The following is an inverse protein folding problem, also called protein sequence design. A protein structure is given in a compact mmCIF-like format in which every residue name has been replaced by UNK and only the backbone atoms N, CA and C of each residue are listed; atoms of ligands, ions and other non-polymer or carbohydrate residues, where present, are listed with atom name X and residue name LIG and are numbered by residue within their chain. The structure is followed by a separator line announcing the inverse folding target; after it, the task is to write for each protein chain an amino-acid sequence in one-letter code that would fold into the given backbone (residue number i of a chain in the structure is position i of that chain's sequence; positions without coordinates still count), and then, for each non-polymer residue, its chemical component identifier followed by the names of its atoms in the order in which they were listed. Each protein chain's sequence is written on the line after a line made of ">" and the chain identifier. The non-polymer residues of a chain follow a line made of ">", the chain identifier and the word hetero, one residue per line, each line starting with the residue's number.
data_IF_176826536660
#
_entry.id   IF_176826536660
#
_cell.length_a   1.000
_cell.length_b   1.000
_cell.length_c   1.000
_cell.angle_alpha   90.00
_cell.angle_beta   90.00
_cell.angle_gamma   90.00
#
_symmetry.space_group_name_H-M   'P 1'
#
loop_
_entity.id
_entity.type
_entity.pdbx_description
1 polymer ?
#
# COMPACT_ATOMS: atom_id res chain seq x y z
N UNK A 1 3.91 -3.06 7.73
CA UNK A 1 6.04 -2.78 7.25
C UNK A 1 5.76 -1.60 7.62
N UNK A 2 6.63 -0.95 8.65
CA UNK A 2 7.07 0.59 8.64
C UNK A 2 8.79 0.94 9.19
N UNK A 3 9.25 -0.11 8.63
CA UNK A 3 11.06 0.24 8.36
C UNK A 3 11.81 1.04 7.47
N UNK A 4 11.06 1.50 5.76
CA UNK A 4 11.22 2.28 5.27
C UNK A 4 11.75 3.59 5.39
N UNK A 5 12.94 4.32 4.64
CA UNK A 5 13.35 5.27 4.75
C UNK A 5 13.27 6.27 4.00
N UNK A 6 11.84 6.48 4.06
CA UNK A 6 11.39 7.16 3.02
C UNK A 6 12.48 8.49 1.94
N UNK A 7 13.61 7.87 0.88
CA UNK A 7 14.46 8.29 0.59
C UNK A 7 14.14 9.26 -0.51
N UNK A 8 12.99 9.17 -1.28
CA UNK A 8 12.48 9.34 -2.41
C UNK A 8 12.10 10.49 -2.18
N UNK A 9 11.39 10.70 -0.69
CA UNK A 9 10.31 12.01 -0.86
C UNK A 9 11.16 13.24 0.31
N UNK A 10 12.53 12.63 0.93
CA UNK A 10 13.42 14.01 1.74
C UNK A 10 12.71 13.98 3.06
N UNK A 11 12.07 13.30 3.44
CA UNK A 11 11.10 13.29 4.61
C UNK A 11 10.48 12.06 5.04
N UNK A 12 10.25 11.75 6.33
CA UNK A 12 10.03 10.63 6.61
C UNK A 12 8.30 10.61 6.29
N UNK A 13 7.81 10.19 5.72
CA UNK A 13 6.82 10.02 4.83
C UNK A 13 5.34 9.54 5.73
N UNK A 14 5.47 8.74 6.88
CA UNK A 14 4.76 8.19 7.61
C UNK A 14 4.62 8.89 8.83
N UNK A 15 5.29 10.13 8.93
CA UNK A 15 5.11 11.36 9.70
C UNK A 15 4.30 12.58 9.30
N UNK A 16 3.98 12.36 7.81
CA UNK A 16 2.86 13.34 7.67
C UNK A 16 1.79 13.53 7.92
N UNK A 17 1.23 14.53 8.29
CA UNK A 17 -0.07 14.72 8.66
C UNK A 17 -1.07 15.05 7.33
N UNK A 18 -2.33 14.33 7.64
CA UNK A 18 -3.42 14.12 7.11
C UNK A 18 -4.44 14.46 7.60
N UNK A 19 -4.20 15.73 8.25
CA UNK A 19 -5.48 16.73 9.06
C UNK A 19 -5.78 16.34 10.29
N UNK A 20 -4.67 16.41 10.98
CA UNK A 20 -4.93 16.06 12.65
C UNK A 20 -3.92 14.98 12.58
N UNK A 21 -3.93 14.04 11.81
CA UNK A 21 -3.70 12.52 11.81
C UNK A 21 -2.10 12.10 11.30
N UNK A 22 -1.51 11.23 11.26
CA UNK A 22 -0.05 10.74 10.45
C UNK A 22 -0.54 9.50 9.81
N UNK A 23 -0.14 9.59 8.64
CA UNK A 23 0.00 8.39 7.40
C UNK A 23 0.54 7.26 8.73
N UNK A 24 0.60 7.07 9.08
CA UNK A 24 1.41 5.80 10.39
C UNK A 24 0.00 5.51 11.26
N UNK A 25 -0.34 6.61 11.69
CA UNK A 25 -1.36 6.38 12.99
C UNK A 25 -2.78 5.75 12.13
N UNK A 26 -3.33 6.44 10.74
CA UNK A 26 -4.40 6.25 10.30
C UNK A 26 -4.25 4.66 9.64
N UNK A 27 -3.08 4.25 9.54
CA UNK A 27 -2.71 2.73 9.12
C UNK A 27 -2.96 2.34 10.15
N UNK A 28 -2.47 1.98 11.22
CA UNK A 28 -2.61 1.59 12.20
C UNK A 28 -4.19 1.44 12.87
N UNK A 29 -4.44 2.44 13.18
CA UNK A 29 -6.27 2.67 13.13
C UNK A 29 -7.18 1.55 12.36
N UNK A 30 -6.78 1.82 10.86
CA UNK A 30 -7.34 1.18 9.92
C UNK A 30 -7.45 -0.61 10.40
N UNK A 31 -6.40 -0.92 11.23
CA UNK A 31 -6.38 -2.29 11.42
C UNK A 31 -6.73 -2.64 13.00
N UNK A 32 -6.89 -1.70 13.94
CA UNK A 32 -7.51 -1.68 15.00
C UNK A 32 -8.87 -1.32 15.22
N UNK A 33 -9.53 -1.13 14.03
CA UNK A 33 -10.76 -0.72 13.95
C UNK A 33 -11.65 -2.33 13.51
N UNK A 34 -10.72 -3.28 13.00
CA UNK A 34 -11.35 -4.28 12.19
C UNK A 34 -11.42 -5.63 13.37
N UNK A 35 -12.48 -6.23 13.21
CA UNK A 35 -12.82 -6.78 14.16
C UNK A 35 -12.61 -7.98 14.45
N UNK A 36 -11.83 -8.46 13.04
CA UNK A 36 -11.21 -9.85 12.47
C UNK A 36 -9.40 -9.82 13.12
N UNK A 37 -9.09 -8.22 13.33
CA UNK A 37 -7.95 -8.51 13.81
C UNK A 37 -7.37 -8.34 15.51
N UNK A 38 -7.34 -9.33 15.30
CA UNK A 38 -6.49 -9.55 16.89
C UNK A 38 -5.39 -8.78 17.90
N UNK A 39 -4.31 -8.51 17.29
CA UNK A 39 -3.19 -8.04 17.53
C UNK A 39 -2.40 -7.32 16.42
N UNK A 40 -1.30 -5.99 16.28
CA UNK A 40 -1.00 -5.38 15.27
C UNK A 40 0.72 -5.75 15.81
N UNK A 41 1.10 -6.05 14.89
CA UNK A 41 2.78 -6.27 14.71
C UNK A 41 3.76 -5.30 14.18
N UNK A 42 4.05 -4.29 14.80
CA UNK A 42 4.64 -2.85 13.70
C UNK A 42 6.45 -3.39 13.75
N UNK A 43 6.46 -2.99 12.52
CA UNK A 43 8.10 -3.83 12.22
C UNK A 43 8.51 -2.38 11.83
N UNK A 44 9.32 -2.12 12.79
CA UNK A 44 10.25 -0.80 12.67
C UNK A 44 11.21 -0.24 12.14
N UNK A 45 12.05 0.55 11.83
CA UNK A 45 13.52 0.83 11.14
C UNK A 45 13.92 1.86 12.57
N UNK A 46 14.64 2.68 11.75
CA UNK A 46 15.56 3.70 12.56
C UNK A 46 14.33 4.98 13.36
N UNK A 47 13.11 4.83 12.68
CA UNK A 47 12.29 5.44 13.42
C UNK A 47 11.40 4.79 14.66
N UNK A 48 11.70 4.31 15.57
CA UNK A 48 11.49 3.37 16.36
C UNK A 48 10.41 4.34 17.36
N UNK A 49 11.19 5.02 17.95
CA UNK A 49 10.38 5.72 18.57
C UNK A 49 8.98 6.95 18.01
N UNK A 50 9.37 7.49 17.18
CA UNK A 50 7.95 8.02 16.39
C UNK A 50 6.77 6.24 15.87
N UNK A 51 6.82 5.77 16.04
CA UNK A 51 6.50 4.24 15.37
C UNK A 51 5.82 3.70 17.38
N UNK A 52 6.33 3.85 18.27
CA UNK A 52 6.18 3.47 19.57
C UNK A 52 4.84 4.49 19.87
N UNK A 53 5.52 5.98 19.69
CA UNK A 53 4.08 6.90 19.57
C UNK A 53 3.24 7.24 19.46
N UNK A 54 2.90 6.40 17.83
CA UNK A 54 2.21 6.41 16.82
C UNK A 54 1.06 5.11 17.17
N UNK A 55 1.48 4.55 18.07
CA UNK A 55 0.73 3.61 18.60
C UNK A 55 0.59 3.24 19.73
N UNK A 56 1.03 4.51 21.06
CA UNK A 56 0.17 4.57 22.51
C UNK A 56 -0.99 4.46 22.87
N UNK A 57 -1.91 4.90 21.79
CA UNK A 57 -3.26 4.74 22.52
C UNK A 57 -4.16 3.92 21.39
N UNK A 58 -3.29 2.66 20.69
CA UNK A 58 -3.69 1.60 20.04
C UNK A 58 -4.67 0.73 21.54
N UNK A 59 -5.39 0.29 21.39
CA UNK A 59 -6.11 -0.66 22.49
C UNK A 59 -6.39 -1.96 22.55
N UNK A 60 -6.03 -2.81 20.75
CA UNK A 60 -5.39 -3.16 20.47
C UNK A 60 -4.11 -3.91 21.30
N UNK A 61 -3.75 -5.40 21.49
CA UNK A 61 -2.21 -5.65 21.51
C UNK A 61 -1.25 -5.43 20.33
N UNK A 62 -0.04 -4.72 20.97
CA UNK A 62 0.83 -4.19 19.91
C UNK A 62 2.03 -4.57 20.58
N UNK A 63 3.00 -5.58 19.31
CA UNK A 63 4.23 -5.33 19.27
C UNK A 63 5.26 -4.87 18.77
N UNK A 64 6.10 -4.36 18.64
CA UNK A 64 7.08 -3.92 17.63
C UNK A 64 8.25 -4.27 17.61
N UNK A 65 8.85 -4.91 16.30
CA UNK A 65 10.09 -5.66 15.98
C UNK A 65 10.98 -4.45 15.23
N UNK A 66 11.96 -4.87 14.67
CA UNK A 66 13.44 -4.32 14.60
C UNK A 66 12.85 -5.03 12.92
N UNK A 67 12.80 -4.14 11.73
CA UNK A 67 12.96 -4.15 10.16
C UNK A 67 14.50 -5.32 10.30
N UNK A 68 14.60 -5.42 8.85
CA UNK A 68 15.83 -6.25 8.24
C UNK A 68 16.01 -5.05 7.22
N UNK A 69 17.16 -6.18 6.24
CA UNK A 69 17.58 -4.93 5.59
C UNK A 69 16.98 -4.59 4.06
N UNK A 70 15.91 -5.69 3.90
CA UNK A 70 15.30 -5.79 2.87
C UNK A 70 13.75 -5.38 3.51
N UNK A 71 13.21 -5.25 2.43
CA UNK A 71 10.60 -5.24 2.85
C UNK A 71 11.20 -6.77 2.82
N UNK A 72 11.55 -7.58 2.70
CA UNK A 72 11.11 -8.71 2.62
C UNK A 72 11.50 -9.68 4.28
N UNK A 73 12.70 -9.19 4.50
CA UNK A 73 13.50 -9.56 5.36
C UNK A 73 12.25 -8.92 6.21
N UNK A 74 11.73 -7.71 6.63
CA UNK A 74 11.23 -6.95 7.49
C UNK A 74 9.81 -7.62 7.77
N UNK A 75 9.04 -8.51 6.57
CA UNK A 75 7.94 -8.48 6.31
C UNK A 75 7.97 -10.27 6.96
N UNK A 76 9.51 -10.81 7.25
CA UNK A 76 9.71 -11.91 7.83
C UNK A 76 9.73 -11.51 9.46
N UNK A 77 10.03 -10.77 9.85
CA UNK A 77 10.30 -10.36 10.86
C UNK A 77 9.30 -10.37 12.02
N UNK A 78 8.10 -9.61 10.99
CA UNK A 78 6.88 -9.01 11.45
C UNK A 78 6.15 -10.71 11.69
N UNK A 79 6.26 -11.25 10.89
CA UNK A 79 5.43 -12.71 10.57
C UNK A 79 5.75 -13.36 11.84
N UNK A 80 6.91 -13.56 11.93
CA UNK A 80 7.19 -14.05 12.86
C UNK A 80 6.99 -14.08 14.35
N UNK A 81 6.80 -12.49 14.93
CA UNK A 81 6.71 -12.24 15.87
C UNK A 81 5.33 -12.03 16.04
N UNK A 82 4.10 -12.73 14.91
CA UNK A 82 2.84 -12.71 15.34
C UNK A 82 2.70 -13.60 15.72
N UNK A 83 1.28 -14.17 16.56
CA UNK A 83 0.94 -14.93 17.30
C UNK A 83 -0.36 -15.70 16.45
N UNK A 84 -1.31 -14.63 15.45
CA UNK A 84 -2.27 -15.08 15.07
C UNK A 84 -1.71 -16.26 13.58
N UNK A 85 -3.05 -16.88 13.23
CA UNK A 85 -3.29 -18.12 12.38
C UNK A 85 -3.15 -17.85 10.80
N UNK A 86 -3.85 -16.30 10.89
CA UNK A 86 -3.47 -15.75 9.89
C UNK A 86 -2.76 -14.30 9.97
N UNK A 87 -1.75 -14.14 9.07
CA UNK A 87 -1.44 -12.71 8.81
C UNK A 87 -1.79 -12.09 7.90
N UNK A 88 -1.34 -10.31 8.02
CA UNK A 88 -1.87 -9.48 7.32
C UNK A 88 -0.65 -8.62 7.11
N UNK A 89 0.06 -8.75 5.84
CA UNK A 89 1.33 -7.89 5.63
C UNK A 89 1.02 -6.87 5.26
N UNK A 90 0.54 -5.40 5.55
CA UNK A 90 0.77 -4.42 5.03
C UNK A 90 1.57 -3.32 4.99
N UNK A 91 1.61 -2.63 4.11
CA UNK A 91 2.57 -0.96 3.63
C UNK A 91 1.69 -0.04 4.31
N UNK A 92 2.98 0.23 5.97
CA UNK A 92 1.87 1.62 6.44
C UNK A 92 2.18 2.85 5.77
N UNK A 93 2.55 2.86 4.47
CA UNK A 93 2.43 4.06 3.53
C UNK A 93 1.02 3.99 2.90
N UNK A 94 -0.28 3.12 2.95
CA UNK A 94 -0.95 2.88 2.43
C UNK A 94 -2.53 3.45 3.60
N UNK A 95 -2.37 4.69 4.28
CA UNK A 95 -3.44 5.39 5.20
C UNK A 95 -4.86 4.83 4.62
N UNK A 96 -5.30 5.13 3.69
CA UNK A 96 -6.40 4.81 2.89
C UNK A 96 -7.02 3.09 2.90
N UNK A 97 -6.42 2.66 3.04
CA UNK A 97 -7.74 0.96 3.35
C UNK A 97 -8.84 1.39 4.17
N UNK A 98 -9.96 0.67 3.30
CA UNK A 98 -11.10 0.95 4.42
C UNK A 98 -11.08 -0.80 4.55
N UNK A 99 -11.95 -1.06 5.90
CA UNK A 99 -12.73 -1.71 6.44
C UNK A 99 -13.05 -3.13 5.81
N UNK A 100 -13.62 -2.48 4.43
CA UNK A 100 -14.31 -3.43 3.74
C UNK A 100 -12.96 -4.50 3.04
N UNK A 101 -12.07 -3.59 2.78
CA UNK A 101 -10.44 -4.29 1.77
C UNK A 101 -10.18 -5.43 2.69
N UNK A 102 -9.69 -4.75 4.30
CA UNK A 102 -9.29 -5.50 5.28
C UNK A 102 -10.03 -7.32 5.20
N UNK A 103 -11.34 -6.98 5.45
CA UNK A 103 -12.12 -7.59 5.89
C UNK A 103 -12.44 -8.86 4.68
N UNK A 104 -12.80 -8.45 3.43
CA UNK A 104 -12.35 -9.34 2.46
C UNK A 104 -11.32 -10.17 1.83
N UNK A 105 -10.28 -9.21 2.12
CA UNK A 105 -8.39 -10.14 2.24
C UNK A 105 -8.43 -11.25 3.35
N UNK A 106 -8.40 -10.70 4.49
CA UNK A 106 -8.79 -12.05 5.52
C UNK A 106 -9.67 -12.57 5.43
N UNK A 107 -10.85 -12.76 5.31
CA UNK A 107 -12.00 -13.76 4.54
C UNK A 107 -11.55 -14.67 3.79
N UNK A 108 -10.91 -14.46 2.90
CA UNK A 108 -10.33 -15.14 1.69
C UNK A 108 -9.27 -15.94 2.04
N UNK A 109 -8.48 -15.34 2.51
CA UNK A 109 -7.08 -15.91 3.32
C UNK A 109 -7.86 -16.84 4.16
N UNK A 110 -8.50 -16.73 4.89
CA UNK A 110 -8.97 -18.50 5.78
C UNK A 110 -9.81 -19.17 4.90
N UNK A 111 -10.27 -19.06 3.54
CA UNK A 111 -10.55 -19.85 2.71
C UNK A 111 -9.55 -20.67 1.82
N UNK A 112 -8.97 -19.77 1.27
CA UNK A 112 -7.53 -20.15 0.48
C UNK A 112 -6.40 -20.34 0.59
N UNK A 113 -5.76 -19.89 2.12
CA UNK A 113 -4.71 -19.91 2.35
C UNK A 113 -3.66 -18.54 1.89
N UNK A 114 -4.56 -18.21 1.18
CA UNK A 114 -3.51 -16.39 0.55
C UNK A 114 -3.99 -15.81 0.20
N UNK A 115 -4.55 -14.67 0.33
CA UNK A 115 -5.03 -13.16 -0.45
C UNK A 115 -4.20 -11.93 -0.66
N UNK A 116 -5.00 -11.26 -1.92
CA UNK A 116 -4.59 -9.70 -2.00
C UNK A 116 -5.52 -8.85 -2.11
N UNK A 117 -5.66 -8.11 -1.99
CA UNK A 117 -6.64 -7.03 -3.25
C UNK A 117 -5.94 -6.34 -3.89
N UNK A 118 -6.80 -6.18 -5.10
CA UNK A 118 -5.93 -5.59 -6.59
C UNK A 118 -7.17 -4.84 -6.89
N UNK A 119 -7.06 -3.94 -7.99
CA UNK A 119 -7.73 -3.15 -8.80
C UNK A 119 -7.33 -3.41 -10.17
N UNK A 120 -7.94 -3.69 -11.45
CA UNK A 120 -7.81 -3.95 -12.40
C UNK A 120 -6.76 -2.42 -13.02
N UNK A 121 -6.01 -2.74 -13.84
CA UNK A 121 -4.84 -1.47 -14.60
C UNK A 121 -5.99 -0.83 -15.42
N UNK A 122 -5.83 0.61 -15.31
CA UNK A 122 -6.73 1.49 -16.24
C UNK A 122 -6.12 1.75 -17.18
N UNK A 123 -4.83 2.06 -17.23
CA UNK A 123 -3.51 2.70 -18.06
C UNK A 123 -3.14 1.36 -18.89
N UNK A 124 -2.54 1.70 -21.07
CA UNK A 124 -2.10 0.59 -21.31
C UNK A 124 -0.67 0.39 -21.00
N UNK A 125 -0.49 -0.70 -20.54
CA UNK A 125 1.28 -1.30 -19.91
C UNK A 125 2.07 -1.57 -20.97
N UNK A 126 2.87 -1.07 -20.94
CA UNK A 126 4.14 -1.63 -21.90
C UNK A 126 5.35 -2.24 -21.37
N UNK A 127 5.67 -3.21 -21.75
CA UNK A 127 6.90 -4.29 -21.32
C UNK A 127 7.86 -3.67 -22.40
N UNK A 128 9.20 -2.98 -21.64
CA UNK A 128 10.01 -2.32 -22.20
C UNK A 128 11.70 -2.48 -21.96
N UNK A 129 12.83 -2.45 -22.52
CA UNK A 129 13.55 -3.06 -22.33
C UNK A 129 14.86 -1.83 -22.59
N UNK A 130 15.94 -1.23 -22.26
CA UNK A 130 16.84 -0.71 -21.87
C UNK A 130 17.60 -0.72 -23.19
N UNK A 131 17.83 0.35 -24.76
CA UNK A 131 17.98 0.14 -25.61
C UNK A 131 19.92 0.25 -25.47
N UNK A 132 20.56 -0.81 -26.07
CA UNK A 132 21.86 -1.19 -26.35
C UNK A 132 22.55 -0.35 -26.53
N UNK A 133 22.34 0.80 -27.02
CA UNK A 133 23.27 2.24 -27.13
C UNK A 133 23.41 2.68 -28.27
N UNK A 134 23.54 1.50 -29.13
CA UNK A 134 23.48 1.85 -30.51
C UNK A 134 22.97 2.59 -31.55
N UNK A 135 21.96 2.46 -31.53
CA UNK A 135 20.37 3.39 -32.06
C UNK A 135 19.95 4.42 -31.24
N UNK A 136 19.95 4.48 -30.28
CA UNK A 136 19.15 5.40 -29.39
C UNK A 136 19.54 5.23 -27.64
N UNK A 137 21.02 6.24 -27.77
CA UNK A 137 21.59 6.17 -26.27
C UNK A 137 20.45 6.29 -24.92
N UNK A 138 20.34 5.30 -23.64
CA UNK A 138 19.28 5.37 -23.17
C UNK A 138 17.86 5.24 -22.98
N UNK A 139 17.40 5.23 -24.26
CA UNK A 139 16.33 4.81 -24.77
C UNK A 139 15.84 3.59 -23.73
N UNK A 140 14.53 4.01 -23.71
CA UNK A 140 13.55 2.48 -23.51
C UNK A 140 12.26 1.90 -24.32
N UNK A 141 12.84 0.82 -25.40
CA UNK A 141 12.54 0.42 -26.15
C UNK A 141 11.25 -0.59 -25.76
N UNK A 142 9.72 0.06 -25.98
CA UNK A 142 8.88 -1.04 -26.01
C UNK A 142 8.96 -2.61 -26.88
N UNK A 143 9.10 -3.73 -26.11
CA UNK A 143 8.95 -4.88 -27.31
C UNK A 143 7.43 -5.99 -26.96
N UNK A 144 6.67 -5.25 -26.33
CA UNK A 144 5.64 -5.93 -25.79
C UNK A 144 4.24 -4.89 -25.17
N UNK A 145 3.31 -4.99 -25.12
CA UNK A 145 2.22 -4.72 -24.92
C UNK A 145 1.22 -5.75 -24.38
N UNK A 146 1.41 -6.08 -22.86
CA UNK A 146 0.32 -7.39 -22.49
C UNK A 146 -1.48 -7.07 -22.44
N UNK A 147 -1.91 -7.80 -22.38
CA UNK A 147 -3.51 -7.80 -22.40
C UNK A 147 -3.79 -7.11 -20.86
N UNK A 148 -4.36 -6.12 -20.86
CA UNK A 148 -4.69 -5.36 -20.05
C UNK A 148 -5.95 -6.00 -19.45
N UNK A 149 -6.32 -6.85 -19.66
CA UNK A 149 -7.51 -7.53 -19.48
C UNK A 149 -7.34 -8.62 -18.16
N UNK A 150 -6.14 -8.69 -18.18
CA UNK A 150 -5.42 -10.04 -17.25
C UNK A 150 -4.87 -9.18 -16.07
N UNK A 151 -4.40 -7.96 -16.50
CA UNK A 151 -3.32 -7.39 -15.13
C UNK A 151 -4.38 -6.31 -14.42
N UNK A 152 -3.65 -6.78 -13.26
CA UNK A 152 -4.15 -6.11 -11.93
C UNK A 152 -3.08 -5.38 -11.18
N UNK A 153 -2.90 -4.31 -10.36
CA UNK A 153 -2.57 -3.87 -9.69
C UNK A 153 -2.63 -4.16 -8.19
N UNK A 154 -1.81 -5.22 -7.69
CA UNK A 154 -1.55 -5.57 -6.61
C UNK A 154 -1.82 -4.55 -5.29
N UNK A 155 -2.21 -4.56 -4.22
CA UNK A 155 -2.22 -3.38 -2.87
C UNK A 155 -2.13 -4.84 -1.91
N UNK A 156 -2.08 -3.67 -0.81
CA UNK A 156 -1.60 -4.26 0.98
C UNK A 156 -3.24 -4.01 1.85
N UNK A 157 -3.90 -4.84 2.67
CA UNK A 157 -2.85 -6.12 3.19
C UNK A 157 -2.68 -7.34 2.58
N UNK A 158 -1.49 -7.87 2.13
CA UNK A 158 -1.36 -9.33 1.53
C UNK A 158 -1.52 -10.11 2.57
N UNK A 159 -3.03 -10.59 2.87
CA UNK A 159 -3.40 -12.05 3.66
C UNK A 159 -2.51 -13.50 3.44
N UNK A 160 -2.08 -14.29 4.25
CA UNK A 160 -1.97 -15.47 4.24
C UNK A 160 -2.13 -16.26 5.54
N UNK A 161 -2.30 -17.90 5.55
CA UNK A 161 -2.10 -18.46 6.45
C UNK A 161 -0.57 -17.88 6.97
N UNK A 162 -0.36 -18.14 8.49
CA UNK A 162 0.75 -18.17 8.74
C UNK A 162 2.06 -19.14 8.57
N UNK A 163 0.91 -20.52 9.11
CA UNK A 163 2.29 -21.41 8.89
C UNK A 163 2.46 -21.76 7.44
N UNK A 164 1.89 -21.72 6.39
CA UNK A 164 1.90 -21.56 5.00
C UNK A 164 3.33 -20.39 4.57
N UNK A 165 3.13 -19.28 5.47
CA UNK A 165 3.52 -18.17 5.07
C UNK A 165 5.51 -18.43 5.61
N UNK A 166 5.79 -18.96 6.52
CA UNK A 166 6.87 -19.55 6.91
C UNK A 166 7.60 -20.75 6.56
N UNK A 167 6.43 -21.77 5.64
CA UNK A 167 7.18 -22.96 4.93
C UNK A 167 7.71 -22.32 3.85
N UNK A 168 6.46 -21.31 3.01
CA UNK A 168 7.30 -20.81 1.40
C UNK A 168 8.61 -20.35 1.88
N UNK A 169 8.82 -19.03 2.91
CA UNK A 169 10.23 -18.82 3.16
C UNK A 169 10.92 -19.62 3.56
N UNK A 170 10.73 -21.20 4.36
CA UNK A 170 11.88 -22.10 4.25
C UNK A 170 12.15 -22.81 2.57
N UNK A 171 11.10 -23.72 2.13
CA UNK A 171 11.81 -23.40 0.65
C UNK A 171 11.97 -23.02 0.04
N UNK A 172 12.16 -21.12 0.09
CA UNK A 172 12.65 -20.51 -0.95
C UNK A 172 14.58 -20.64 -1.20
N UNK A 173 15.15 -20.83 -1.89
CA UNK A 173 16.64 -20.75 -2.54
C UNK A 173 17.01 -19.28 -2.54
N UNK A 174 17.94 -18.93 -2.86
CA UNK A 174 18.56 -17.59 -2.86
C UNK A 174 18.57 -17.31 -4.33
N UNK A 175 18.47 -17.70 -5.04
CA UNK A 175 18.20 -17.97 -6.63
C UNK A 175 16.34 -16.65 -6.50
N UNK A 176 15.84 -17.82 -6.29
CA UNK A 176 14.70 -17.08 -5.79
C UNK A 176 13.98 -16.38 -4.97
N UNK A 177 14.60 -16.24 -3.80
CA UNK A 177 14.80 -15.09 -3.26
C UNK A 177 14.79 -13.61 -3.75
N UNK A 178 15.31 -13.45 -4.62
CA UNK A 178 16.02 -12.34 -5.75
C UNK A 178 15.03 -11.70 -6.34
N UNK A 179 13.94 -13.02 -6.75
CA UNK A 179 12.88 -12.68 -7.52
C UNK A 179 11.38 -11.81 -6.86
N UNK A 180 11.75 -12.26 -5.58
CA UNK A 180 10.57 -12.18 -4.39
C UNK A 180 10.32 -10.33 -4.39
N UNK A 181 9.12 -9.85 -4.83
CA UNK A 181 8.75 -8.53 -5.25
C UNK A 181 8.04 -8.40 -3.89
N UNK A 182 7.13 -8.34 -3.43
CA UNK A 182 6.36 -8.55 -2.42
C UNK A 182 5.97 -10.06 -2.23
N UNK A 183 4.56 -10.09 -1.04
CA UNK A 183 4.60 -11.07 -0.43
C UNK A 183 3.80 -12.36 -1.19
N UNK A 184 2.68 -11.62 -2.19
CA UNK A 184 2.40 -12.52 -2.92
C UNK A 184 3.13 -13.51 -3.65
N UNK A 185 4.67 -12.97 -4.69
CA UNK A 185 5.05 -13.67 -5.67
C UNK A 185 6.04 -14.50 -4.48
N UNK A 186 5.77 -14.42 -2.92
CA UNK A 186 6.57 -15.75 -2.42
C UNK A 186 5.90 -16.55 -2.28
N UNK A 187 4.86 -16.89 -2.75
CA UNK A 187 3.47 -17.85 -2.85
C UNK A 187 3.89 -18.49 -4.09
N UNK A 188 3.27 -17.58 -5.19
CA UNK A 188 3.81 -17.72 -6.65
C UNK A 188 5.44 -18.80 -6.87
N UNK A 189 6.06 -18.20 -6.51
CA UNK A 189 7.11 -18.81 -6.97
C UNK A 189 7.90 -20.52 -6.03
N UNK A 190 7.26 -20.33 -5.16
CA UNK A 190 6.69 -21.87 -4.52
C UNK A 190 5.74 -22.83 -4.54
N UNK A 191 4.80 -22.44 -5.86
CA UNK A 191 3.57 -22.56 -6.41
C UNK A 191 2.46 -23.06 -5.69
N UNK A 192 2.50 -21.79 -4.71
CA UNK A 192 1.26 -21.90 -4.02
C UNK A 192 0.53 -20.76 -4.79
N UNK A 193 -1.28 -20.62 -4.42
CA UNK A 193 -2.17 -20.15 -5.50
C UNK A 193 -2.21 -18.62 -4.47
N UNK A 194 -2.24 -17.87 -5.70
CA UNK A 194 -3.14 -16.11 -4.40
C UNK A 194 -4.08 -16.19 -4.99
N UNK A 195 -5.27 -15.58 -3.94
CA UNK A 195 -6.42 -15.03 -4.17
C UNK A 195 -6.64 -13.44 -4.98
N UNK A 196 -7.14 -13.11 -5.55
CA UNK A 196 -6.90 -12.07 -5.65
C UNK A 196 -9.17 -10.94 -5.09
N UNK A 197 -8.94 -10.12 -3.88
CA UNK A 197 -10.00 -9.94 -3.62
C UNK A 197 -10.20 -8.18 -4.27
N UNK A 198 -11.46 -7.74 -3.84
CA UNK A 198 -11.73 -6.65 -4.78
C UNK A 198 -10.94 -5.74 -3.67
N UNK A 199 -10.12 -4.83 -4.36
CA UNK A 199 -9.28 -4.00 -4.34
C UNK A 199 -9.75 -2.37 -4.22
N UNK A 200 -9.43 -1.29 -3.98
CA UNK A 200 -10.42 0.39 -3.90
C UNK A 200 -8.64 0.90 -4.73
N UNK A 201 -9.20 1.84 -5.43
CA UNK A 201 -8.60 2.77 -6.34
C UNK A 201 -7.73 4.56 -5.00
N UNK A 202 -8.46 3.99 -4.11
CA UNK A 202 -8.33 5.03 -3.24
C UNK A 202 -7.47 4.18 -2.43
N UNK A 203 -6.82 3.30 -2.33
CA UNK A 203 -6.10 2.27 -1.39
C UNK A 203 -4.59 2.57 -1.28
N UNK A 204 -4.49 3.73 -2.47
CA UNK A 204 -3.05 4.18 -2.66
C UNK A 204 -1.98 4.40 -1.81
N UNK A 205 -0.56 3.51 -2.60
CA UNK A 205 0.42 3.93 -1.42
C UNK A 205 1.19 5.06 -1.48
N UNK A 206 1.53 6.16 -0.93
CA UNK A 206 2.05 6.89 -0.75
C UNK A 206 3.89 6.52 -1.00
N UNK A 207 4.42 6.88 -2.25
CA UNK A 207 5.42 6.71 -2.47
C UNK A 207 6.16 8.48 -2.82
N UNK A 208 5.55 9.06 -3.50
CA UNK A 208 6.30 9.98 -3.55
C UNK A 208 5.43 11.77 -3.13
N UNK A 209 5.47 12.68 -3.49
CA UNK A 209 5.16 13.60 -2.89
C UNK A 209 3.92 13.90 -3.49
N UNK A 210 3.71 14.01 -4.85
CA UNK A 210 2.51 13.87 -5.34
C UNK A 210 1.16 13.01 -5.16
N UNK A 211 1.72 11.60 -4.73
CA UNK A 211 0.90 10.91 -3.92
C UNK A 211 -0.20 11.32 -2.73
N UNK A 212 0.48 12.52 -2.16
CA UNK A 212 -0.06 13.11 -1.00
C UNK A 212 -1.09 13.99 -1.52
N UNK A 213 -2.25 13.91 -0.14
CA UNK A 213 -3.64 14.66 -0.57
C UNK A 213 -3.30 16.40 -0.79
N UNK A 214 -3.38 16.93 -1.49
CA UNK A 214 -3.46 18.31 -1.67
C UNK A 214 -4.64 19.21 -0.45
N UNK A 215 -3.74 19.54 -0.10
CA UNK A 215 -4.30 20.85 0.97
C UNK A 215 -5.79 21.26 0.22
N UNK A 216 -6.57 21.25 0.39
CA UNK A 216 -8.07 21.70 0.15
C UNK A 216 -7.59 22.78 -0.23
N UNK A 217 -7.83 23.65 -1.79
CA UNK A 217 -7.58 25.02 -1.79
C UNK A 217 -8.46 25.34 -0.67
N UNK A 218 -8.72 25.84 0.03
CA UNK A 218 -9.62 27.10 0.79
C UNK A 218 -10.17 27.89 -0.65
N UNK A 219 -11.54 27.40 -1.09
CA UNK A 219 -12.35 28.06 -2.33
C UNK A 219 -12.33 29.61 -1.76
N UNK A 220 -11.17 30.43 -2.49
CA UNK A 220 -11.62 31.96 -2.46
C UNK A 220 -13.07 31.73 -2.54
N UNK A 221 -14.00 32.75 -1.93
CA UNK A 221 -14.90 33.34 -2.07
C UNK A 221 -15.35 33.89 -3.80
N UNK A 222 -15.90 32.58 -4.41
CA UNK A 222 -16.15 33.30 -6.09
C UNK A 222 -16.94 34.24 -5.88
N UNK A 223 -16.18 35.66 -6.07
CA UNK A 223 -17.70 36.71 -6.53
C UNK A 223 -17.96 36.43 -7.67
N UNK A 224 -19.03 36.89 -7.65
CA UNK A 224 -20.23 36.47 -8.48
C UNK A 224 -20.80 37.77 -8.90
N UNK A 225 -20.09 38.64 -10.42
CA UNK A 225 -20.61 39.59 -10.50
C UNK A 225 -21.99 39.10 -11.38
N UNK A 226 -22.79 39.95 -10.89
CA UNK A 226 -23.88 40.17 -11.62
C UNK A 226 -24.17 41.42 -12.09
N UNK A 227 -23.81 41.23 -13.51
CA UNK A 227 -24.24 42.92 -14.52
C UNK A 227 -26.34 42.71 -14.73
N UNK A 228 -26.54 43.38 -14.12
CA UNK A 228 -28.46 43.68 -14.24
C UNK A 228 -28.40 44.84 -15.52
N UNK A 229 -29.17 44.46 -16.76
CA UNK A 229 -29.45 46.20 -17.52
C UNK A 229 -30.64 45.87 -16.97
N UNK A 230 -31.44 47.09 -17.10
CA UNK A 230 -32.70 47.22 -17.14
C UNK A 230 -33.02 48.08 -18.09
N UNK A 231 -33.78 47.88 -19.01
CA UNK A 231 -34.26 49.00 -20.02
C UNK A 231 -35.65 49.20 -20.53
N UNK A 232 -35.78 50.21 -19.77
CA UNK A 232 -37.53 50.81 -19.57
C UNK A 232 -37.58 51.69 -21.06
N UNK A 233 -38.51 51.35 -21.87
CA UNK A 233 -39.32 51.95 -23.23
C UNK A 233 -40.04 53.60 -22.73
N UNK A 234 -39.19 54.60 -22.91
CA UNK A 234 -40.09 55.93 -23.13
C UNK A 234 -41.41 55.73 -23.92
N UNK A 235 -41.98 55.82 -23.41
CA UNK A 235 -43.44 56.20 -23.90
C UNK A 235 -43.59 57.73 -23.87
N UNK A 236 -43.92 58.57 -25.22
CA UNK A 236 -44.54 59.96 -24.85
C UNK A 236 -45.67 60.11 -24.56
#
# INVERSE_FOLDING_TARGET
>A
VAAGSSTRMGFDKLSFDLGGETVLHRSIRAFEQDPLVTEIVLVAGKNRAFVEQQAADCTKPVQIVTGGTTRAESAKNGVLAAAGELVAVHDAARPFVSQAVITAALEAAARCGAAAPAVPVKDTIKAAARGNGKTVPDACLVYTTPDRSTLYAVQTPQCFDRAEYLAALEELDAEKARLVTDDCSLFELTGRAVQLTQGDYANLKITTREDLPRPAQKEEPKMRIGHGYDVHRLVE
#
